data_IF_005551937028
#
_entry.id   IF_005551937028
#
_cell.length_a   1.000
_cell.length_b   1.000
_cell.length_c   1.000
_cell.angle_alpha   90.00
_cell.angle_beta   90.00
_cell.angle_gamma   90.00
#
_symmetry.space_group_name_H-M   'P 1'
#
loop_
_entity.id
_entity.type
_entity.pdbx_description
1 polymer ?
#
# COMPACT_ATOMS: atom_id res chain seq x y z
N UNK A 1 -18.68 72.71 -25.31
CA UNK A 1 -18.97 71.53 -26.48
C UNK A 1 -19.83 70.80 -26.04
N UNK A 2 -20.97 70.83 -26.10
CA UNK A 2 -21.42 70.25 -27.77
C UNK A 2 -21.32 68.73 -27.60
N UNK A 3 -22.79 67.93 -27.12
CA UNK A 3 -23.55 67.82 -28.39
C UNK A 3 -23.27 66.33 -28.61
N UNK A 4 -24.31 65.19 -28.19
CA UNK A 4 -25.29 64.64 -28.53
C UNK A 4 -24.88 63.31 -29.78
N UNK A 5 -25.72 62.29 -29.74
CA UNK A 5 -26.73 61.43 -29.65
C UNK A 5 -26.68 60.00 -29.25
N UNK A 6 -27.84 59.01 -28.73
CA UNK A 6 -28.09 57.86 -29.35
C UNK A 6 -28.23 57.12 -30.43
N UNK A 7 -28.64 55.89 -30.63
CA UNK A 7 -29.01 54.75 -29.75
C UNK A 7 -28.61 53.72 -30.33
N UNK A 8 -29.02 52.26 -30.18
CA UNK A 8 -28.79 50.98 -30.88
C UNK A 8 -29.83 50.64 -31.85
N UNK A 9 -29.92 49.70 -32.62
CA UNK A 9 -30.95 48.43 -32.80
C UNK A 9 -30.31 47.02 -32.50
N UNK A 10 -31.08 45.87 -31.78
CA UNK A 10 -32.76 45.49 -32.20
C UNK A 10 -32.25 44.26 -33.87
N UNK A 11 -31.62 43.29 -33.34
CA UNK A 11 -32.49 42.11 -34.36
C UNK A 11 -32.98 40.85 -33.14
N UNK A 12 -33.99 40.52 -33.46
CA UNK A 12 -34.89 39.41 -32.64
C UNK A 12 -35.05 38.27 -33.32
N UNK A 13 -35.77 37.45 -32.14
CA UNK A 13 -36.54 36.27 -32.83
C UNK A 13 -35.85 35.00 -34.06
N UNK A 14 -35.69 34.04 -33.46
CA UNK A 14 -36.39 32.88 -33.73
C UNK A 14 -35.74 31.59 -32.92
N UNK A 15 -36.58 30.79 -31.95
CA UNK A 15 -35.93 29.74 -31.60
C UNK A 15 -37.44 28.63 -32.48
N UNK A 16 -37.27 27.39 -31.86
CA UNK A 16 -37.16 25.87 -32.79
C UNK A 16 -38.54 25.26 -33.37
N UNK A 17 -37.12 24.62 -34.57
CA UNK A 17 -38.41 23.55 -35.10
C UNK A 17 -37.86 22.13 -34.52
N UNK A 18 -38.85 21.30 -34.07
CA UNK A 18 -39.07 20.21 -33.36
C UNK A 18 -40.07 19.13 -34.80
N UNK A 19 -40.22 18.10 -33.86
CA UNK A 19 -40.79 16.80 -34.83
C UNK A 19 -40.03 15.61 -35.80
N UNK A 20 -40.20 14.61 -36.03
CA UNK A 20 -40.80 13.79 -35.85
C UNK A 20 -40.46 12.00 -35.30
N UNK A 21 -41.56 11.67 -34.23
CA UNK A 21 -41.25 10.48 -33.88
C UNK A 21 -41.46 9.19 -35.43
N UNK A 22 -41.25 7.55 -35.09
CA UNK A 22 -41.51 6.96 -36.14
C UNK A 22 -40.90 5.57 -35.61
N UNK A 23 -41.80 4.75 -34.96
CA UNK A 23 -41.35 3.58 -34.16
C UNK A 23 -42.00 2.35 -34.92
N UNK A 24 -41.44 0.65 -34.71
CA UNK A 24 -42.28 -0.32 -34.98
C UNK A 24 -41.21 -0.90 -35.78
N UNK A 25 -40.24 -1.80 -35.51
CA UNK A 25 -40.95 -3.47 -35.97
C UNK A 25 -40.44 -4.18 -37.80
N UNK A 26 -39.52 -5.26 -37.95
CA UNK A 26 -39.70 -6.32 -37.36
C UNK A 26 -38.61 -7.19 -37.38
N UNK A 27 -38.58 -8.39 -37.24
CA UNK A 27 -37.89 -9.78 -38.02
C UNK A 27 -36.28 -9.58 -37.95
N UNK A 28 -35.29 -10.83 -38.00
CA UNK A 28 -35.65 -12.18 -37.86
C UNK A 28 -34.89 -13.33 -36.74
N UNK A 29 -35.18 -14.13 -36.53
CA UNK A 29 -34.45 -15.03 -35.51
C UNK A 29 -33.62 -16.23 -36.79
N UNK A 30 -32.90 -16.26 -36.27
CA UNK A 30 -31.49 -17.50 -36.35
C UNK A 30 -31.49 -18.05 -35.12
N UNK A 31 -32.07 -19.35 -34.73
CA UNK A 31 -32.02 -20.70 -34.02
C UNK A 31 -31.37 -22.05 -34.99
N UNK A 32 -29.69 -22.24 -34.31
CA UNK A 32 -29.62 -23.83 -35.33
C UNK A 32 -29.17 -24.44 -34.01
N UNK A 33 -29.37 -25.81 -33.66
CA UNK A 33 -29.19 -26.44 -32.47
C UNK A 33 -28.93 -28.44 -33.01
N UNK A 34 -28.14 -28.43 -32.89
CA UNK A 34 -27.94 -30.29 -32.63
C UNK A 34 -28.29 -31.15 -33.14
N UNK A 35 -27.51 -32.24 -33.17
CA UNK A 35 -27.73 -33.79 -33.34
C UNK A 35 -26.71 -34.31 -35.03
N UNK A 36 -26.16 -35.26 -35.22
CA UNK A 36 -25.57 -36.35 -34.07
C UNK A 36 -25.10 -37.69 -34.65
N UNK A 37 -24.27 -38.20 -33.76
CA UNK A 37 -24.16 -39.51 -34.54
C UNK A 37 -22.51 -39.95 -35.05
N UNK A 38 -21.60 -41.28 -34.93
CA UNK A 38 -22.33 -42.40 -33.76
C UNK A 38 -20.52 -43.38 -34.09
N UNK A 39 -20.54 -43.93 -32.63
CA UNK A 39 -20.48 -45.44 -32.14
C UNK A 39 -19.55 -45.99 -33.69
N UNK A 40 -18.20 -46.67 -32.87
CA UNK A 40 -18.09 -48.52 -32.94
C UNK A 40 -16.78 -48.59 -32.18
N UNK A 41 -16.76 -49.82 -31.56
CA UNK A 41 -16.21 -50.43 -30.15
C UNK A 41 -15.97 -52.02 -31.06
N UNK A 42 -14.14 -52.16 -29.78
CA UNK A 42 -13.46 -53.55 -30.88
C UNK A 42 -12.72 -54.34 -29.65
N UNK A 43 -12.84 -55.34 -29.29
CA UNK A 43 -13.08 -56.33 -28.28
C UNK A 43 -11.72 -57.31 -28.89
N UNK A 44 -10.28 -57.94 -28.19
CA UNK A 44 -9.82 -59.08 -28.41
C UNK A 44 -9.13 -59.47 -27.01
N UNK A 45 -9.52 -60.37 -26.04
CA UNK A 45 -8.66 -60.90 -25.35
C UNK A 45 -8.04 -62.21 -25.60
N UNK A 46 -6.44 -62.15 -24.97
CA UNK A 46 -5.35 -63.08 -24.64
C UNK A 46 -4.68 -62.84 -23.41
N UNK A 47 -5.42 -63.66 -22.72
CA UNK A 47 -4.35 -64.07 -21.19
C UNK A 47 -3.62 -65.38 -21.55
N UNK A 48 -2.96 -65.88 -20.56
CA UNK A 48 -3.27 -66.04 -19.24
C UNK A 48 -1.88 -65.69 -18.12
N UNK A 49 -2.55 -65.97 -16.73
CA UNK A 49 -1.75 -66.70 -15.71
C UNK A 49 -0.71 -65.81 -14.70
N UNK A 50 -0.62 -66.19 -13.37
CA UNK A 50 -1.13 -66.48 -12.26
C UNK A 50 -0.50 -65.89 -11.22
N UNK A 51 -0.73 -65.58 -10.04
CA UNK A 51 -2.10 -66.16 -9.19
C UNK A 51 -2.43 -65.34 -8.34
N UNK A 52 -3.86 -65.38 -7.86
CA UNK A 52 -3.78 -64.68 -6.63
C UNK A 52 -4.63 -65.25 -5.08
N UNK A 53 -4.40 -64.88 -3.99
CA UNK A 53 -4.96 -65.73 -2.80
C UNK A 53 -6.28 -65.09 -2.05
N UNK A 54 -6.72 -65.78 -1.98
CA UNK A 54 -8.43 -65.68 -1.43
C UNK A 54 -8.56 -64.90 -0.09
N UNK A 55 -9.15 -63.53 -0.39
CA UNK A 55 -9.11 -63.03 0.98
C UNK A 55 -10.83 -63.48 1.66
N UNK A 56 -10.74 -64.36 2.80
CA UNK A 56 -12.09 -64.42 3.53
C UNK A 56 -12.61 -63.58 4.48
N UNK A 57 -13.98 -62.58 4.28
CA UNK A 57 -14.65 -61.72 4.43
C UNK A 57 -15.18 -62.23 5.96
N UNK A 58 -14.84 -62.11 7.22
CA UNK A 58 -16.00 -62.57 8.37
C UNK A 58 -16.48 -61.89 8.44
N UNK A 59 -17.81 -62.47 9.25
CA UNK A 59 -19.39 -62.19 9.49
C UNK A 59 -19.45 -61.16 10.86
N UNK A 60 -20.62 -60.73 10.44
CA UNK A 60 -21.55 -59.91 11.66
C UNK A 60 -22.00 -60.55 12.57
N UNK A 61 -21.90 -60.58 13.58
CA UNK A 61 -22.77 -60.92 14.60
C UNK A 61 -22.54 -60.01 15.97
N UNK A 62 -24.05 -59.94 16.39
CA UNK A 62 -24.84 -59.62 17.76
C UNK A 62 -24.33 -58.24 18.58
N UNK A 63 -24.70 -57.24 17.86
CA UNK A 63 -25.88 -55.80 18.58
C UNK A 63 -26.45 -56.59 19.48
N UNK A 64 -26.41 -56.32 21.24
CA UNK A 64 -27.37 -56.45 21.86
C UNK A 64 -27.22 -55.18 23.04
N UNK A 65 -28.38 -54.54 23.07
CA UNK A 65 -28.66 -53.57 23.84
C UNK A 65 -29.13 -53.77 25.15
N UNK A 66 -28.70 -53.23 26.59
CA UNK A 66 -29.24 -53.83 27.62
C UNK A 66 -28.55 -52.19 28.59
N UNK A 67 -29.21 -51.69 29.00
CA UNK A 67 -29.06 -50.73 29.99
C UNK A 67 -29.09 -50.83 31.06
N UNK A 68 -28.89 -49.73 32.53
CA UNK A 68 -27.94 -49.13 33.10
C UNK A 68 -28.09 -49.54 34.99
N UNK A 69 -26.65 -49.63 35.38
CA UNK A 69 -26.48 -49.49 37.10
C UNK A 69 -25.21 -48.64 37.40
N UNK A 70 -25.52 -47.86 38.54
CA UNK A 70 -24.84 -47.51 39.25
C UNK A 70 -22.96 -47.07 39.37
N UNK A 71 -23.23 -45.78 39.90
CA UNK A 71 -21.80 -45.22 40.36
C UNK A 71 -21.21 -46.43 41.60
N UNK A 72 -19.68 -45.19 41.74
CA UNK A 72 -19.33 -44.85 43.08
C UNK A 72 -18.41 -43.53 43.39
N UNK A 73 -19.16 -42.23 43.40
CA UNK A 73 -18.80 -41.27 44.24
C UNK A 73 -17.13 -41.36 44.27
N UNK A 74 -16.49 -40.41 43.97
CA UNK A 74 -15.96 -39.42 45.06
C UNK A 74 -15.08 -38.38 44.31
N UNK A 75 -15.53 -37.13 44.12
CA UNK A 75 -14.98 -36.01 44.56
C UNK A 75 -13.30 -35.36 44.13
N UNK A 76 -12.80 -34.41 43.12
CA UNK A 76 -12.36 -33.55 43.47
C UNK A 76 -12.54 -32.86 41.76
N UNK A 77 -11.90 -31.62 42.18
CA UNK A 77 -12.61 -30.77 41.23
C UNK A 77 -11.94 -30.36 39.63
N UNK A 78 -12.59 -29.65 38.58
CA UNK A 78 -12.71 -29.56 37.35
C UNK A 78 -11.32 -29.30 36.90
N UNK A 79 -10.01 -30.12 36.78
CA UNK A 79 -9.11 -30.31 35.63
C UNK A 79 -9.49 -30.60 34.17
N UNK A 80 -9.56 -29.39 33.78
CA UNK A 80 -10.29 -29.36 32.33
C UNK A 80 -8.84 -30.01 31.50
N UNK A 81 -9.26 -31.27 30.92
CA UNK A 81 -8.48 -32.22 29.87
C UNK A 81 -8.34 -30.97 28.56
N UNK A 82 -7.62 -30.74 28.58
CA UNK A 82 -7.13 -30.29 26.84
C UNK A 82 -6.77 -31.71 26.08
N UNK A 83 -7.53 -31.99 25.68
CA UNK A 83 -7.03 -33.25 24.59
C UNK A 83 -6.82 -33.17 23.13
N UNK A 84 -6.02 -31.58 23.20
CA UNK A 84 -5.57 -31.56 21.46
C UNK A 84 -4.65 -30.93 21.35
N UNK A 85 -4.07 -31.66 21.12
CA UNK A 85 -1.77 -31.60 20.75
C UNK A 85 -2.52 -30.72 19.76
N UNK A 86 -1.48 -29.71 19.93
CA UNK A 86 -1.99 -28.56 18.64
C UNK A 86 -0.50 -28.41 18.01
N UNK A 87 -0.35 -28.41 16.85
CA UNK A 87 1.04 -27.92 16.41
C UNK A 87 1.92 -26.66 16.31
N UNK A 88 0.55 -25.72 17.40
CA UNK A 88 1.60 -24.50 17.60
C UNK A 88 1.64 -24.82 18.92
N UNK A 89 1.16 -25.22 19.79
CA UNK A 89 1.81 -25.34 21.35
C UNK A 89 3.31 -26.28 21.22
N UNK A 90 2.86 -27.60 20.95
CA UNK A 90 4.80 -27.97 20.14
C UNK A 90 5.66 -26.96 19.96
N UNK A 91 5.88 -26.36 18.67
CA UNK A 91 6.45 -24.98 18.57
C UNK A 91 7.33 -24.08 19.59
N UNK A 92 6.32 -23.95 20.69
CA UNK A 92 6.79 -22.97 21.98
C UNK A 92 7.78 -23.83 22.54
N UNK A 93 8.12 -25.06 22.60
CA UNK A 93 8.75 -25.76 23.87
C UNK A 93 8.89 -26.21 24.75
N UNK A 94 7.17 -26.16 25.30
CA UNK A 94 6.24 -25.96 26.61
C UNK A 94 6.92 -28.33 26.48
N UNK A 95 7.06 -28.45 28.00
CA UNK A 95 7.25 -29.62 28.03
C UNK A 95 5.95 -30.33 28.54
N UNK A 96 5.60 -31.23 27.82
CA UNK A 96 4.30 -31.67 28.16
C UNK A 96 4.34 -33.12 29.47
N UNK A 97 3.11 -32.92 30.31
CA UNK A 97 3.17 -33.73 31.50
C UNK A 97 3.06 -35.41 31.09
N UNK A 98 2.60 -35.34 29.61
CA UNK A 98 2.22 -36.69 28.98
C UNK A 98 3.48 -37.60 28.15
N UNK A 99 3.69 -38.45 27.35
CA UNK A 99 4.22 -38.98 26.37
C UNK A 99 3.57 -38.29 25.40
N UNK A 100 4.48 -38.09 24.31
CA UNK A 100 3.74 -37.48 23.44
C UNK A 100 3.48 -38.73 22.01
N UNK A 101 2.64 -38.75 21.90
CA UNK A 101 1.38 -39.60 20.58
C UNK A 101 2.44 -39.82 19.52
N UNK A 102 2.89 -40.87 19.70
CA UNK A 102 3.22 -41.57 17.85
C UNK A 102 3.08 -40.69 16.80
N UNK A 103 1.86 -40.32 16.36
CA UNK A 103 1.18 -39.08 15.40
C UNK A 103 2.31 -37.85 15.36
N UNK A 104 2.71 -37.62 16.27
CA UNK A 104 3.52 -36.13 16.13
C UNK A 104 5.04 -36.26 15.58
N UNK A 105 5.20 -37.82 15.36
CA UNK A 105 6.55 -38.27 14.76
C UNK A 105 6.62 -37.96 12.99
N UNK A 106 6.06 -37.05 12.25
CA UNK A 106 5.64 -36.09 11.42
C UNK A 106 7.34 -36.44 10.88
N UNK A 107 7.32 -36.98 9.32
CA UNK A 107 8.66 -36.37 8.43
C UNK A 107 9.31 -35.09 8.54
N UNK A 108 8.33 -33.83 8.79
CA UNK A 108 8.48 -32.43 8.45
C UNK A 108 9.63 -32.15 10.07
N UNK A 109 9.15 -33.13 11.33
CA UNK A 109 9.30 -32.81 12.82
C UNK A 109 10.54 -33.39 12.34
N UNK A 110 11.18 -34.46 11.83
CA UNK A 110 12.35 -34.94 12.24
C UNK A 110 13.05 -35.21 11.18
N UNK A 111 13.04 -34.74 10.05
CA UNK A 111 14.04 -33.99 8.85
C UNK A 111 14.49 -32.30 9.13
N UNK A 112 15.35 -31.66 9.62
CA UNK A 112 15.82 -30.35 9.38
C UNK A 112 16.18 -29.90 8.40
N UNK A 113 14.93 -29.50 7.63
CA UNK A 113 15.14 -28.74 6.36
C UNK A 113 15.52 -27.68 6.74
N UNK A 114 15.79 -26.90 7.63
CA UNK A 114 15.53 -25.61 8.03
C UNK A 114 17.53 -25.18 7.51
N UNK A 115 18.39 -26.21 7.60
CA UNK A 115 19.63 -25.71 6.90
C UNK A 115 19.39 -25.94 5.23
N UNK A 116 18.88 -26.40 4.57
CA UNK A 116 18.44 -26.78 3.13
C UNK A 116 18.25 -25.68 2.50
N UNK A 117 17.00 -25.17 3.39
CA UNK A 117 16.34 -24.14 2.86
C UNK A 117 16.84 -22.76 2.85
N UNK A 118 17.59 -22.36 3.29
CA UNK A 118 18.25 -21.19 3.69
C UNK A 118 18.59 -20.60 1.93
N UNK A 119 18.28 -19.37 1.64
CA UNK A 119 17.80 -19.35 0.38
C UNK A 119 19.62 -18.49 -0.25
N UNK A 120 19.84 -18.65 -1.16
CA UNK A 120 21.35 -18.59 -1.81
C UNK A 120 21.60 -16.93 -1.44
N UNK A 121 23.14 -16.43 -1.19
CA UNK A 121 22.98 -15.18 -0.78
C UNK A 121 23.59 -14.53 -1.87
N UNK A 122 23.01 -12.85 -2.19
CA UNK A 122 22.59 -12.52 -3.04
C UNK A 122 24.09 -11.60 -4.08
N UNK A 123 24.91 -11.47 -2.79
CA UNK A 123 25.73 -10.67 -3.75
C UNK A 123 27.53 -10.92 -2.96
N UNK A 124 28.15 -10.72 -3.48
CA UNK A 124 30.34 -10.91 -2.77
C UNK A 124 30.34 -11.91 -2.62
N UNK A 125 31.56 -11.83 -1.81
CA UNK A 125 32.29 -12.94 -1.52
C UNK A 125 31.67 -14.18 -0.65
N UNK A 126 30.12 -13.79 -0.09
CA UNK A 126 29.64 -15.31 0.23
C UNK A 126 28.60 -16.22 -1.16
N UNK A 127 28.37 -15.39 -2.01
CA UNK A 127 27.86 -15.80 -3.26
C UNK A 127 29.09 -16.11 -4.25
N UNK A 128 30.01 -16.06 -4.15
CA UNK A 128 31.31 -16.48 -4.68
C UNK A 128 31.40 -17.86 -3.95
N UNK A 129 31.69 -17.84 -2.27
CA UNK A 129 31.79 -18.95 -1.51
C UNK A 129 31.06 -20.08 -1.95
N UNK A 130 29.89 -19.56 -1.82
CA UNK A 130 28.61 -20.39 -2.42
C UNK A 130 28.10 -21.27 -3.80
N UNK A 131 28.67 -20.60 -4.57
CA UNK A 131 29.40 -20.97 -5.84
C UNK A 131 30.52 -21.80 -6.17
N UNK A 132 31.26 -21.86 -5.27
CA UNK A 132 32.63 -22.32 -5.65
C UNK A 132 32.34 -23.73 -4.65
N UNK A 133 31.65 -23.71 -3.35
CA UNK A 133 31.37 -24.99 -2.85
C UNK A 133 30.24 -25.85 -3.21
N UNK A 134 30.32 -25.44 -4.39
CA UNK A 134 29.24 -26.00 -5.68
C UNK A 134 27.57 -26.14 -4.86
N UNK A 135 27.25 -24.66 -4.20
CA UNK A 135 26.12 -24.91 -3.19
C UNK A 135 26.06 -25.65 -1.80
N UNK A 136 26.91 -26.49 -1.58
CA UNK A 136 27.22 -27.07 -0.35
C UNK A 136 27.24 -25.99 1.33
N UNK A 137 28.68 -25.04 1.11
CA UNK A 137 28.64 -24.08 1.69
C UNK A 137 27.59 -22.84 1.64
N UNK A 138 26.76 -22.48 2.64
CA UNK A 138 25.53 -21.39 2.35
C UNK A 138 25.98 -20.33 3.40
N UNK A 139 26.76 -19.22 3.87
CA UNK A 139 27.11 -18.43 4.72
C UNK A 139 25.84 -17.45 5.01
N UNK A 140 24.64 -17.31 4.23
CA UNK A 140 23.61 -16.69 4.32
C UNK A 140 23.97 -15.11 3.82
N UNK A 141 23.01 -14.50 3.68
CA UNK A 141 23.30 -13.06 3.01
C UNK A 141 24.27 -12.12 4.44
N UNK A 142 24.37 -10.60 3.81
CA UNK A 142 25.59 -10.21 4.57
C UNK A 142 24.67 -9.32 5.52
N UNK A 143 25.12 -8.83 6.80
CA UNK A 143 23.88 -8.30 7.71
C UNK A 143 23.28 -6.83 6.50
N UNK A 144 24.34 -6.52 5.85
CA UNK A 144 23.95 -5.37 5.24
C UNK A 144 22.58 -5.78 4.00
N UNK A 145 22.46 -7.09 3.30
CA UNK A 145 21.54 -7.27 2.06
C UNK A 145 20.46 -8.09 3.46
N UNK A 146 20.64 -8.42 4.76
CA UNK A 146 19.40 -9.04 5.43
C UNK A 146 18.83 -7.26 6.32
N UNK A 147 19.33 -6.50 6.46
CA UNK A 147 18.70 -5.59 6.68
C UNK A 147 17.80 -5.26 5.74
N UNK A 148 18.54 -4.36 4.42
CA UNK A 148 17.74 -4.80 3.25
C UNK A 148 16.24 -5.37 2.64
N UNK A 149 16.67 -6.40 3.09
CA UNK A 149 15.47 -7.51 2.44
C UNK A 149 14.53 -7.25 3.99
N UNK A 150 14.83 -7.23 5.04
CA UNK A 150 13.83 -6.82 6.52
C UNK A 150 13.14 -5.42 5.65
N UNK A 151 13.62 -4.50 5.78
CA UNK A 151 13.13 -3.33 5.01
C UNK A 151 12.18 -3.41 3.68
N UNK A 152 12.53 -4.42 2.84
CA UNK A 152 11.71 -4.53 1.86
C UNK A 152 10.94 -5.46 1.88
N UNK A 153 10.81 -6.80 3.37
CA UNK A 153 9.15 -6.80 3.56
C UNK A 153 8.40 -6.12 4.39
N UNK A 154 8.96 -4.91 5.18
CA UNK A 154 7.87 -4.30 6.22
C UNK A 154 7.18 -3.17 4.66
N UNK A 155 8.04 -2.90 4.17
CA UNK A 155 7.29 -1.91 2.52
C UNK A 155 6.41 -2.89 1.74
N UNK A 156 6.49 -3.80 1.58
CA UNK A 156 6.13 -4.86 0.94
C UNK A 156 4.83 -5.73 1.98
N UNK A 157 4.59 -5.55 2.72
CA UNK A 157 3.35 -5.53 3.66
C UNK A 157 2.23 -5.75 3.23
N UNK A 158 1.26 -6.44 3.15
CA UNK A 158 -0.19 -6.34 2.59
C UNK A 158 -1.02 -5.32 3.40
N UNK A 159 -1.99 -4.35 3.00
CA UNK A 159 -2.83 -3.70 3.66
C UNK A 159 -4.01 -4.34 3.74
N UNK A 160 -4.85 -4.08 4.85
CA UNK A 160 -6.25 -4.89 5.13
C UNK A 160 -7.30 -3.75 4.83
N UNK A 161 -8.60 -3.65 4.34
CA UNK A 161 -9.86 -2.95 4.51
C UNK A 161 -9.00 -1.59 3.53
N UNK A 162 -9.22 -2.00 2.04
CA UNK A 162 -8.41 -0.68 1.34
C UNK A 162 -8.22 -0.09 1.05
N UNK A 163 -7.82 1.04 -0.05
CA UNK A 163 -6.92 2.16 -0.08
C UNK A 163 -6.06 2.81 0.92
N UNK A 164 -4.73 2.90 1.46
CA UNK A 164 -4.62 3.82 2.70
C UNK A 164 -4.37 5.26 1.71
N UNK A 165 -4.74 6.12 2.52
CA UNK A 165 -4.48 7.88 2.27
C UNK A 165 -3.15 8.26 3.43
N UNK A 166 -2.76 8.56 3.00
CA UNK A 166 -1.30 8.84 3.55
C UNK A 166 -1.12 10.64 3.25
N UNK A 167 -1.85 11.55 4.10
CA UNK A 167 -1.26 12.93 3.93
C UNK A 167 0.09 13.84 4.30
N UNK A 168 1.10 14.19 3.65
CA UNK A 168 2.30 14.52 3.53
C UNK A 168 1.84 16.36 4.18
N UNK A 169 2.47 16.73 5.31
CA UNK A 169 2.08 17.91 5.46
C UNK A 169 3.06 18.64 5.84
N UNK A 170 3.29 19.72 6.06
CA UNK A 170 4.21 21.11 6.21
C UNK A 170 3.44 22.11 6.55
N UNK A 171 3.71 23.17 7.53
CA UNK A 171 3.44 24.32 8.01
C UNK A 171 4.32 25.49 7.20
N UNK A 172 5.24 25.04 6.32
CA UNK A 172 6.06 26.00 5.84
C UNK A 172 6.48 25.69 4.72
N UNK A 173 6.21 26.68 3.45
CA UNK A 173 6.75 26.50 2.62
C UNK A 173 8.78 26.29 2.37
N UNK A 174 9.12 25.47 1.54
CA UNK A 174 10.50 25.61 1.25
C UNK A 174 11.61 24.29 2.10
N UNK A 175 10.60 23.71 3.14
CA UNK A 175 10.63 22.62 4.08
C UNK A 175 11.09 21.15 3.32
N UNK A 176 10.90 21.73 1.92
CA UNK A 176 11.06 20.35 0.99
C UNK A 176 10.05 18.80 1.44
N UNK A 177 8.47 19.59 1.65
CA UNK A 177 7.61 18.59 1.38
C UNK A 177 7.35 17.79 0.44
N UNK A 178 6.90 18.60 -0.70
CA UNK A 178 6.97 17.77 -2.14
C UNK A 178 8.28 16.77 -2.39
N UNK A 179 9.12 17.08 -1.62
CA UNK A 179 10.65 16.37 -2.25
C UNK A 179 10.24 15.00 -1.37
N UNK A 180 9.93 15.02 -0.57
CA UNK A 180 9.59 13.90 0.68
C UNK A 180 8.77 12.79 0.36
N UNK A 181 7.26 13.51 0.12
CA UNK A 181 6.43 12.78 -0.94
C UNK A 181 6.43 12.36 -2.30
N UNK A 182 7.71 12.63 -2.45
CA UNK A 182 8.44 11.59 -4.27
C UNK A 182 9.27 10.78 -3.80
N UNK A 183 9.58 10.70 -2.90
CA UNK A 183 10.86 10.11 -1.73
C UNK A 183 10.28 8.89 -1.58
N UNK A 184 8.82 9.07 -0.41
CA UNK A 184 8.10 8.27 -0.30
C UNK A 184 7.51 6.97 -1.36
N UNK A 185 6.65 8.08 -2.06
CA UNK A 185 6.43 7.18 -3.60
C UNK A 185 7.03 6.51 -4.07
N UNK A 186 8.38 6.90 -4.26
CA UNK A 186 9.22 6.08 -4.85
C UNK A 186 9.82 4.82 -4.16
N UNK A 187 9.76 5.01 -3.00
CA UNK A 187 10.46 3.89 -2.28
C UNK A 187 9.53 3.46 -2.12
N UNK A 188 8.22 3.27 -1.62
CA UNK A 188 7.29 2.57 -1.83
C UNK A 188 6.97 1.68 -3.06
N UNK A 189 6.61 2.64 -4.21
CA UNK A 189 6.56 1.67 -5.49
C UNK A 189 7.61 0.95 -6.28
N UNK A 190 9.12 1.10 -5.87
CA UNK A 190 10.06 0.30 -6.16
C UNK A 190 9.99 -0.95 -5.68
N UNK A 191 9.08 -1.17 -4.22
CA UNK A 191 9.21 -2.40 -3.69
C UNK A 191 7.86 -3.38 -3.40
N UNK A 192 7.19 -2.02 -3.61
CA UNK A 192 5.51 -2.90 -3.62
C UNK A 192 5.14 -3.72 -4.93
N UNK A 193 4.27 -4.66 -5.06
CA UNK A 193 3.43 -4.95 -6.15
C UNK A 193 2.46 -4.25 -6.52
N UNK A 194 1.91 -3.86 -5.32
CA UNK A 194 0.53 -3.12 -6.20
C UNK A 194 0.97 -1.41 -6.16
N UNK A 195 -0.05 -1.40 -6.43
CA UNK A 195 -0.02 0.74 -7.09
C UNK A 195 0.30 1.69 -5.95
N UNK A 196 0.87 2.41 -6.23
CA UNK A 196 1.16 3.38 -5.19
C UNK A 196 0.96 4.72 -6.26
N UNK A 197 -0.33 6.21 -5.90
CA UNK A 197 0.17 7.53 -6.44
C UNK A 197 0.33 8.25 -5.44
N UNK A 198 0.98 9.44 -6.27
CA UNK A 198 0.89 10.72 -5.51
C UNK A 198 -0.16 11.72 -5.85
N UNK A 199 -1.13 12.40 -4.98
CA UNK A 199 -1.80 13.35 -5.85
C UNK A 199 -1.34 15.14 -5.29
N UNK A 200 -0.88 15.58 -5.62
CA UNK A 200 -0.22 16.89 -5.98
C UNK A 200 -2.00 17.86 -5.34
N UNK A 201 -1.95 18.23 -3.83
CA UNK A 201 -3.25 18.66 -3.03
C UNK A 201 -2.60 20.31 -3.27
N UNK A 202 -2.05 21.37 -3.94
CA UNK A 202 -1.86 22.51 -3.33
C UNK A 202 -2.47 23.50 -4.46
N UNK A 203 -3.78 24.44 -3.65
CA UNK A 203 -4.23 24.98 -4.73
C UNK A 203 -3.76 26.31 -5.50
N UNK A 204 -2.24 26.53 -4.54
CA UNK A 204 -1.69 27.79 -5.50
C UNK A 204 -0.97 27.80 -6.74
N UNK A 205 0.17 26.59 -6.88
CA UNK A 205 0.62 26.20 -7.33
C UNK A 205 1.17 24.64 -7.43
N UNK A 206 0.89 23.54 -8.42
CA UNK A 206 1.80 22.10 -7.78
C UNK A 206 3.33 22.00 -8.34
N UNK A 207 3.72 21.13 -7.55
CA UNK A 207 5.05 20.86 -7.62
C UNK A 207 5.55 19.82 -7.76
N UNK A 208 5.23 18.74 -7.26
CA UNK A 208 5.06 17.50 -7.26
C UNK A 208 5.46 16.96 -8.84
N UNK A 209 4.52 17.49 -9.95
CA UNK A 209 5.51 17.11 -10.99
C UNK A 209 6.36 17.78 -11.82
N UNK A 210 6.66 18.26 -11.05
CA UNK A 210 7.97 19.20 -11.50
C UNK A 210 9.65 18.03 -10.66
N UNK A 211 9.16 17.44 -10.08
CA UNK A 211 9.64 16.06 -9.69
C UNK A 211 9.86 14.63 -10.09
N UNK A 212 8.96 14.39 -10.95
CA UNK A 212 9.26 13.13 -11.83
C UNK A 212 9.20 13.58 -13.33
N UNK A 213 9.03 12.99 -13.99
CA UNK A 213 9.26 12.62 -15.81
C UNK A 213 7.22 13.03 -16.10
N UNK A 214 7.44 14.13 -16.49
CA UNK A 214 6.16 14.45 -17.04
C UNK A 214 5.67 13.67 -18.56
N UNK A 215 4.71 12.53 -18.34
CA UNK A 215 4.67 11.91 -19.12
C UNK A 215 3.09 12.13 -20.48
N UNK A 216 2.14 13.12 -18.96
CA UNK A 216 0.78 13.41 -19.43
C UNK A 216 0.93 14.55 -18.96
N UNK A 217 0.16 15.14 -20.07
CA UNK A 217 -0.64 16.96 -19.66
C UNK A 217 -1.94 16.88 -18.30
N UNK A 218 -2.31 15.78 -18.13
CA UNK A 218 -3.75 15.82 -17.29
C UNK A 218 -3.17 16.24 -16.43
N UNK A 219 -4.55 16.77 -15.50
CA UNK A 219 -4.55 17.38 -14.03
C UNK A 219 -5.49 16.85 -13.07
N UNK A 220 -5.13 17.28 -12.21
CA UNK A 220 -6.14 16.75 -10.95
C UNK A 220 -7.64 17.00 -11.82
N UNK A 221 -7.86 18.31 -12.12
CA UNK A 221 -9.04 18.86 -12.51
C UNK A 221 -9.34 18.18 -13.65
N UNK A 222 -8.52 17.77 -14.91
CA UNK A 222 -8.94 16.59 -15.90
C UNK A 222 -9.82 15.82 -15.24
N UNK A 223 -8.88 15.18 -14.21
CA UNK A 223 -9.81 14.04 -13.69
C UNK A 223 -11.18 14.42 -12.43
N UNK A 224 -11.18 15.14 -12.08
CA UNK A 224 -12.38 15.70 -11.60
C UNK A 224 -13.85 15.76 -13.49
N UNK A 225 -13.40 16.60 -13.99
CA UNK A 225 -14.14 16.69 -15.29
C UNK A 225 -14.26 15.72 -16.04
N UNK A 226 -13.35 14.80 -15.79
CA UNK A 226 -13.96 13.66 -16.53
C UNK A 226 -14.42 11.91 -16.18
N UNK A 227 -14.70 12.36 -14.73
CA UNK A 227 -14.90 11.58 -13.24
C UNK A 227 -16.02 10.34 -13.90
N UNK A 228 -16.78 10.80 -14.50
CA UNK A 228 -18.13 10.27 -15.20
C UNK A 228 -17.75 9.70 -16.55
N UNK A 229 -16.78 9.51 -17.14
CA UNK A 229 -16.49 8.63 -18.54
C UNK A 229 -15.25 7.79 -18.28
N UNK A 230 -14.57 7.94 -16.89
CA UNK A 230 -13.54 6.78 -16.54
C UNK A 230 -14.39 5.67 -16.00
N UNK A 231 -14.29 4.82 -17.19
CA UNK A 231 -14.69 3.55 -16.88
C UNK A 231 -13.83 2.42 -16.37
N UNK A 232 -12.96 2.71 -16.67
CA UNK A 232 -11.73 1.89 -16.20
C UNK A 232 -9.84 2.09 -15.32
N UNK A 233 -9.72 1.36 -15.26
CA UNK A 233 -7.89 1.64 -15.07
C UNK A 233 -7.52 2.22 -16.04
N UNK A 234 -7.21 1.35 -17.13
CA UNK A 234 -6.91 2.12 -18.29
C UNK A 234 -6.99 3.43 -18.78
N UNK A 235 -8.20 4.00 -18.51
CA UNK A 235 -8.49 5.72 -18.95
C UNK A 235 -7.58 6.12 -18.04
N UNK A 236 -7.97 5.64 -16.46
CA UNK A 236 -7.69 7.14 -15.67
C UNK A 236 -5.93 6.55 -15.42
N UNK A 237 -4.93 5.44 -16.09
CA UNK A 237 -3.93 5.35 -16.35
C UNK A 237 -3.62 6.19 -17.24
N UNK A 238 -3.85 6.82 -18.35
CA UNK A 238 -3.73 7.91 -19.12
C UNK A 238 -3.26 9.27 -18.66
N UNK A 239 -4.19 9.67 -17.23
CA UNK A 239 -4.44 10.36 -16.92
C UNK A 239 -3.24 10.76 -15.47
N UNK A 240 -2.38 10.07 -14.73
CA UNK A 240 -1.56 10.04 -14.20
C UNK A 240 -0.15 9.81 -14.91
N UNK A 241 0.60 11.02 -14.54
CA UNK A 241 2.54 10.68 -14.84
C UNK A 241 3.03 9.41 -13.89
N UNK A 242 3.53 8.46 -14.58
CA UNK A 242 4.40 7.41 -14.30
C UNK A 242 5.69 7.38 -14.49
N UNK A 243 6.59 7.33 -13.33
CA UNK A 243 7.65 7.15 -13.19
C UNK A 243 8.21 6.22 -13.20
N UNK A 244 9.68 5.99 -13.70
CA UNK A 244 10.29 4.78 -13.40
C UNK A 244 10.51 3.72 -12.76
N UNK A 245 10.18 4.43 -11.35
CA UNK A 245 9.78 3.60 -10.01
C UNK A 245 8.35 2.76 -9.76
N UNK A 246 7.80 3.14 -10.81
CA UNK A 246 6.36 2.88 -10.89
C UNK A 246 5.41 3.99 -9.99
N UNK A 247 5.88 4.71 -9.57
CA UNK A 247 5.17 5.44 -8.54
C UNK A 247 4.58 6.61 -10.15
N UNK A 248 3.18 6.69 -9.43
CA UNK A 248 2.23 6.91 -10.69
C UNK A 248 1.63 8.42 -9.50
N UNK A 249 1.59 9.39 -10.52
CA UNK A 249 1.03 11.37 -9.83
C UNK A 249 0.53 11.95 -10.97
N UNK A 250 -0.70 12.30 -9.80
CA UNK A 250 -1.60 13.07 -10.33
C UNK A 250 -1.29 14.48 -10.22
N UNK A 251 -0.77 15.63 -10.94
CA UNK A 251 -0.76 16.97 -11.16
C UNK A 251 -1.49 17.75 -10.86
N UNK A 252 -1.87 18.68 -10.08
CA UNK A 252 -2.44 19.58 -9.83
C UNK A 252 -2.05 21.22 -10.59
N UNK A 253 -3.08 21.49 -11.17
CA UNK A 253 -3.09 22.53 -11.79
C UNK A 253 -2.10 23.37 -11.82
N UNK A 254 -1.11 24.57 -12.81
CA UNK A 254 -0.38 25.43 -12.73
C UNK A 254 -0.42 26.86 -13.13
N UNK A 255 -1.72 26.78 -13.53
CA UNK A 255 -2.18 27.97 -14.14
C UNK A 255 -2.72 29.01 -13.14
N UNK A 256 -2.35 30.13 -12.38
CA UNK A 256 -3.04 31.09 -11.59
C UNK A 256 -3.93 31.52 -11.64
N UNK A 257 -4.38 31.90 -13.28
CA UNK A 257 -5.76 32.47 -13.54
C UNK A 257 -6.76 31.62 -13.79
N UNK A 258 -6.94 30.59 -13.33
CA UNK A 258 -8.11 29.47 -13.22
C UNK A 258 -8.44 30.08 -11.68
N UNK A 259 -10.29 30.70 -12.45
CA UNK A 259 -10.95 31.48 -11.46
C UNK A 259 -11.27 30.66 -10.15
N UNK A 260 -11.50 28.87 -10.26
CA UNK A 260 -11.08 28.09 -9.02
C UNK A 260 -10.66 27.55 -8.29
N UNK A 261 -10.10 27.83 -7.45
CA UNK A 261 -9.40 26.67 -6.63
C UNK A 261 -9.78 25.39 -6.28
N UNK A 262 -8.97 24.39 -6.26
CA UNK A 262 -8.98 23.09 -6.24
C UNK A 262 -9.47 22.70 -4.29
N UNK A 263 -10.63 22.27 -4.43
CA UNK A 263 -11.80 22.50 -3.46
C UNK A 263 -11.95 21.26 -2.90
N UNK A 264 -12.73 20.88 -1.70
CA UNK A 264 -12.89 19.61 -0.82
C UNK A 264 -14.21 18.91 -1.57
N UNK A 265 -14.20 19.40 -2.41
CA UNK A 265 -15.97 18.77 -3.77
C UNK A 265 -14.44 17.96 -4.47
N UNK A 266 -13.76 18.37 -5.23
CA UNK A 266 -12.81 18.30 -6.25
C UNK A 266 -11.60 16.87 -5.79
N UNK A 267 -11.23 17.13 -4.62
CA UNK A 267 -10.40 15.74 -3.80
C UNK A 267 -11.16 15.28 -3.38
N UNK A 268 -12.38 14.83 -3.07
CA UNK A 268 -13.12 13.68 -2.78
C UNK A 268 -13.48 13.00 -3.69
N UNK A 269 -13.93 13.75 -4.64
CA UNK A 269 -13.85 12.84 -6.50
C UNK A 269 -12.23 11.74 -6.70
N UNK A 270 -11.62 12.61 -6.84
CA UNK A 270 -10.02 12.25 -7.10
C UNK A 270 -9.42 11.62 -6.24
N UNK A 271 -9.90 11.65 -4.68
CA UNK A 271 -9.47 10.48 -3.59
C UNK A 271 -10.82 8.95 -3.92
N UNK A 272 -11.50 8.61 -4.43
CA UNK A 272 -12.64 8.19 -4.66
C UNK A 272 -12.07 7.57 -5.96
N UNK A 273 -11.76 8.11 -6.63
CA UNK A 273 -11.17 7.34 -8.43
C UNK A 273 -9.85 6.49 -7.85
N UNK A 274 -8.85 7.23 -7.02
CA UNK A 274 -7.48 6.83 -6.69
C UNK A 274 -7.84 5.52 -5.86
N UNK A 275 -8.91 5.40 -4.89
CA UNK A 275 -9.24 4.32 -4.27
C UNK A 275 -9.54 2.90 -4.94
N UNK A 276 -10.12 3.30 -6.05
CA UNK A 276 -10.58 1.98 -6.66
C UNK A 276 -9.32 1.30 -7.54
N UNK A 277 -8.65 1.90 -7.49
CA UNK A 277 -6.84 1.47 -8.23
C UNK A 277 -5.87 1.17 -7.73
N UNK A 278 -5.82 2.23 -6.78
CA UNK A 278 -4.08 2.01 -5.60
C UNK A 278 -4.25 1.60 -4.25
N UNK A 279 -3.70 0.94 -3.89
CA UNK A 279 -3.45 0.76 -2.42
C UNK A 279 -3.15 1.77 -1.52
N UNK A 280 -2.13 2.55 -1.95
CA UNK A 280 -1.42 3.63 -1.30
C UNK A 280 -1.87 5.28 -2.47
N UNK A 281 -2.44 5.68 -1.24
CA UNK A 281 -3.06 7.20 -1.91
C UNK A 281 -1.64 8.68 -0.81
N UNK A 282 -0.68 8.64 -1.60
CA UNK A 282 0.08 10.00 -1.14
C UNK A 282 -1.07 11.23 -1.61
N UNK A 283 -0.83 12.13 -0.03
CA UNK A 283 -1.62 13.41 -1.07
C UNK A 283 -0.61 14.57 -0.30
N UNK A 284 -0.29 15.09 -1.63
CA UNK A 284 0.84 16.51 -1.23
C UNK A 284 0.61 17.74 -1.13
N UNK A 285 0.15 18.09 0.10
CA UNK A 285 -0.92 19.11 0.83
C UNK A 285 -0.63 20.24 0.38
N UNK A 286 -0.74 21.23 0.14
CA UNK A 286 -0.09 22.99 -0.41
C UNK A 286 -0.02 23.57 0.91
N UNK A 287 0.84 24.34 1.34
CA UNK A 287 1.81 24.75 2.52
C UNK A 287 0.58 25.84 3.62
N UNK A 288 -0.24 25.36 3.45
CA UNK A 288 -1.57 25.67 4.73
C UNK A 288 -2.67 24.68 5.52
N UNK A 289 -2.06 24.28 6.38
CA UNK A 289 -3.47 23.55 7.45
C UNK A 289 -4.93 24.52 7.40
N UNK A 290 -5.33 25.40 7.02
CA UNK A 290 -5.90 26.02 6.99
C UNK A 290 -7.23 26.21 5.24
N UNK A 291 -6.15 25.44 4.96
CA UNK A 291 -6.95 25.09 3.22
C UNK A 291 -8.13 24.17 3.73
N UNK A 292 -8.98 24.35 2.56
CA UNK A 292 -10.13 23.95 2.07
C UNK A 292 -10.37 21.83 2.13
N UNK A 293 -9.08 21.96 1.61
CA UNK A 293 -9.02 20.42 1.11
C UNK A 293 -8.18 20.03 2.66
N UNK A 294 -8.13 20.63 3.33
CA UNK A 294 -7.52 19.85 4.81
C UNK A 294 -8.04 18.81 5.22
N UNK A 295 -9.49 19.42 5.74
CA UNK A 295 -10.24 18.76 6.27
C UNK A 295 -10.96 16.89 5.64
N UNK A 296 -11.34 17.08 4.40
CA UNK A 296 -11.32 16.01 3.83
C UNK A 296 -9.94 14.93 3.34
N UNK A 297 -9.00 15.47 3.39
CA UNK A 297 -7.44 14.79 3.69
C UNK A 297 -7.25 14.06 4.47
N UNK A 298 -7.81 15.00 5.87
CA UNK A 298 -7.38 14.24 7.06
C UNK A 298 -8.62 13.49 7.88
N UNK A 299 -9.66 13.27 7.26
CA UNK A 299 -10.69 12.70 7.55
C UNK A 299 -10.94 11.12 6.46
N UNK A 300 -10.27 11.40 5.54
CA UNK A 300 -9.61 10.10 4.77
C UNK A 300 -8.52 9.60 5.03
N UNK A 301 -7.46 10.27 5.87
CA UNK A 301 -5.80 9.69 6.81
C UNK A 301 -6.21 8.20 7.38
N UNK A 302 -5.78 7.50 6.83
CA UNK A 302 -4.72 6.32 7.72
C UNK A 302 -3.61 5.92 8.59
N UNK A 303 -2.81 7.18 7.89
CA UNK A 303 -1.09 7.55 7.96
C UNK A 303 -1.37 8.94 7.95
N UNK A 304 0.11 9.49 8.46
CA UNK A 304 0.04 10.86 8.47
C UNK A 304 2.02 10.93 7.98
N UNK A 305 2.39 11.97 7.07
CA UNK A 305 3.50 12.15 7.54
C UNK A 305 4.14 13.57 7.12
N UNK A 306 4.61 14.21 8.61
CA UNK A 306 5.35 15.67 8.97
C UNK A 306 6.39 15.78 8.36
N UNK A 307 6.53 16.94 7.57
CA UNK A 307 7.92 17.02 6.96
C UNK A 307 8.14 18.54 7.78
N UNK A 308 9.53 18.27 8.16
CA UNK A 308 9.69 19.37 9.26
C UNK A 308 11.34 19.67 8.71
N UNK A 309 12.14 20.74 8.94
CA UNK A 309 13.68 21.13 8.68
C UNK A 309 14.46 20.90 9.65
N UNK A 310 15.61 21.04 9.24
CA UNK A 310 16.67 20.79 10.55
C UNK A 310 17.13 22.38 11.30
N UNK A 311 16.19 23.41 10.87
CA UNK A 311 16.35 24.43 11.91
C UNK A 311 15.53 24.58 13.16
N UNK A 312 15.63 25.33 14.23
CA UNK A 312 14.74 25.23 15.45
C UNK A 312 12.93 25.92 14.64
N UNK A 313 13.19 26.57 14.06
CA UNK A 313 12.21 27.76 13.74
C UNK A 313 11.55 26.31 13.02
N UNK A 314 11.60 25.59 12.34
CA UNK A 314 11.25 24.31 11.07
C UNK A 314 10.80 23.71 12.29
N UNK A 315 11.19 22.72 12.91
CA UNK A 315 10.78 21.82 14.36
C UNK A 315 9.63 22.16 15.14
N UNK A 316 10.04 23.98 15.69
CA UNK A 316 8.60 24.31 16.33
C UNK A 316 7.61 24.06 15.45
N UNK A 317 7.82 24.75 14.36
CA UNK A 317 6.54 25.07 13.58
C UNK A 317 5.50 23.83 13.24
N UNK A 318 6.36 22.78 12.80
CA UNK A 318 5.83 20.74 13.28
C UNK A 318 5.41 20.48 14.31
N UNK A 319 6.04 21.13 15.42
CA UNK A 319 5.50 21.11 16.91
C UNK A 319 3.79 21.71 17.00
N UNK A 320 3.95 22.59 16.57
CA UNK A 320 2.41 24.03 16.56
C UNK A 320 1.39 22.84 15.62
N UNK A 321 1.96 22.46 15.02
CA UNK A 321 1.09 21.53 13.87
C UNK A 321 0.22 20.31 14.18
N UNK A 322 1.34 19.43 15.13
CA UNK A 322 1.31 18.22 15.56
C UNK A 322 -0.04 19.23 16.90
N UNK A 323 0.39 20.14 17.31
CA UNK A 323 -0.46 20.54 19.07
C UNK A 323 -2.11 20.58 17.87
N UNK A 324 -2.11 21.51 16.68
CA UNK A 324 -3.12 21.62 16.43
C UNK A 324 -3.86 20.60 15.86
N UNK A 325 -3.57 19.26 15.28
CA UNK A 325 -3.85 18.14 14.98
C UNK A 325 -4.45 17.01 15.75
N UNK A 326 -3.78 17.77 17.47
CA UNK A 326 -4.29 16.44 18.31
C UNK A 326 -5.83 17.51 19.24
N UNK A 327 -5.39 18.77 18.94
CA UNK A 327 -6.78 20.03 19.56
C UNK A 327 -7.74 19.45 18.99
N UNK A 328 -7.58 19.25 17.35
CA UNK A 328 -8.90 19.67 16.46
C UNK A 328 -8.91 17.97 16.37
N UNK A 329 -8.93 17.30 17.11
CA UNK A 329 -9.20 15.57 17.55
C UNK A 329 -8.48 14.75 16.57
N UNK A 330 -7.86 15.07 15.79
CA UNK A 330 -6.55 14.10 14.90
C UNK A 330 -5.49 13.40 16.15
N UNK A 331 -5.65 13.33 17.45
CA UNK A 331 -4.59 12.85 18.28
C UNK A 331 -3.65 11.55 17.69
N UNK A 332 -4.99 10.96 17.72
CA UNK A 332 -4.68 9.13 17.38
C UNK A 332 -3.79 9.01 16.16
N UNK A 333 -4.12 9.54 14.84
CA UNK A 333 -3.40 9.79 14.07
C UNK A 333 -2.07 10.60 14.00
N UNK A 334 -1.91 11.80 14.61
CA UNK A 334 -0.19 12.28 15.77
C UNK A 334 0.23 11.25 16.25
N UNK A 335 -0.08 10.51 17.24
CA UNK A 335 0.38 9.50 18.03
C UNK A 335 0.73 8.11 16.85
N UNK A 336 0.44 8.43 15.79
CA UNK A 336 0.71 7.19 14.71
C UNK A 336 1.72 8.16 13.22
N UNK A 337 1.85 9.15 13.60
CA UNK A 337 2.39 10.31 12.47
C UNK A 337 4.02 9.06 12.06
N UNK A 338 4.82 9.95 11.32
CA UNK A 338 6.23 10.10 10.95
C UNK A 338 6.28 11.09 10.75
N UNK A 339 7.45 11.38 11.51
CA UNK A 339 7.93 12.89 11.03
C UNK A 339 9.02 12.82 10.66
N UNK A 340 9.10 13.38 8.75
CA UNK A 340 10.25 13.37 8.06
C UNK A 340 11.38 14.81 8.97
N UNK A 341 12.74 14.25 8.74
CA UNK A 341 13.25 15.69 9.19
C UNK A 341 14.27 15.80 8.11
N UNK A 342 14.27 16.64 7.08
CA UNK A 342 14.73 16.85 6.26
C UNK A 342 15.77 17.59 6.23
N UNK A 343 17.22 17.53 6.09
CA UNK A 343 18.69 18.44 6.18
C UNK A 343 18.91 19.06 4.94
N UNK A 344 17.62 19.62 4.29
CA UNK A 344 17.94 19.90 2.84
C UNK A 344 19.03 21.68 2.94
N UNK A 345 19.62 21.83 4.50
CA UNK A 345 20.30 22.76 4.08
C UNK A 345 21.63 22.64 5.09
N UNK A 346 23.10 23.20 4.79
CA UNK A 346 24.15 22.74 5.34
C UNK A 346 24.11 23.04 6.43
N UNK A 347 23.40 24.59 6.92
CA UNK A 347 23.70 25.38 7.89
C UNK A 347 23.43 24.42 9.35
N UNK A 348 22.70 23.65 9.30
CA UNK A 348 22.34 22.50 10.34
C UNK A 348 23.07 22.01 11.20
N UNK A 349 24.88 22.19 11.01
CA UNK A 349 26.32 22.35 11.86
C UNK A 349 25.89 22.71 13.65
N UNK A 350 24.79 23.29 13.41
CA UNK A 350 24.68 24.53 14.98
C UNK A 350 23.93 24.13 15.51
N UNK A 351 22.80 22.91 15.21
CA UNK A 351 21.32 22.69 15.40
C UNK A 351 21.60 21.14 16.13
N UNK A 352 21.41 20.80 17.06
CA UNK A 352 21.50 19.72 18.08
C UNK A 352 20.27 18.95 17.38
N UNK A 353 20.35 18.28 16.01
CA UNK A 353 18.92 17.29 15.44
C UNK A 353 19.09 16.60 16.54
N UNK A 354 19.35 15.89 16.93
CA UNK A 354 19.05 15.04 18.25
C UNK A 354 17.54 15.16 19.53
N UNK A 355 18.38 16.53 19.56
CA UNK A 355 17.36 17.00 20.80
C UNK A 355 15.48 17.05 19.85
N UNK A 356 15.89 17.55 19.16
CA UNK A 356 14.75 17.70 17.72
C UNK A 356 14.05 16.18 17.55
N UNK A 357 14.59 15.78 17.50
CA UNK A 357 14.46 13.83 16.56
C UNK A 357 13.71 13.68 18.48
N UNK A 358 14.41 13.39 19.86
CA UNK A 358 14.02 13.03 20.78
C UNK A 358 12.21 13.75 21.20
N UNK A 359 12.20 15.10 20.92
CA UNK A 359 11.30 15.95 20.84
C UNK A 359 9.75 15.41 20.25
N UNK A 360 10.11 14.99 19.02
CA UNK A 360 9.09 14.14 18.21
C UNK A 360 9.07 12.99 18.61
N UNK A 361 9.86 12.55 18.69
CA UNK A 361 9.35 11.03 19.54
C UNK A 361 8.42 10.94 20.88
N UNK A 362 8.35 11.97 21.54
CA UNK A 362 7.45 12.02 22.60
C UNK A 362 6.13 12.22 21.68
N UNK A 363 5.91 12.37 20.94
CA UNK A 363 5.09 12.54 20.75
C UNK A 363 4.14 11.77 18.99
N UNK A 364 4.77 11.65 18.20
CA UNK A 364 4.31 10.77 16.89
C UNK A 364 5.50 9.33 17.10
N UNK A 365 5.15 8.27 16.22
CA UNK A 365 5.32 6.78 16.65
C UNK A 365 6.98 6.55 16.05
N UNK A 366 7.52 7.64 15.48
CA UNK A 366 8.83 7.47 14.84
C UNK A 366 9.19 9.01 14.10
N UNK A 367 10.81 8.66 13.89
CA UNK A 367 11.29 10.20 13.28
C UNK A 367 12.29 9.58 12.37
N UNK A 368 12.59 10.06 10.82
CA UNK A 368 13.24 9.69 10.31
C UNK A 368 14.20 10.84 9.95
N UNK A 369 15.41 11.02 9.62
CA UNK A 369 16.70 11.63 9.07
C UNK A 369 16.80 11.44 7.69
N UNK A 370 16.37 12.73 6.98
CA UNK A 370 16.97 12.23 5.56
C UNK A 370 17.83 13.41 4.70
N UNK A 371 18.77 12.99 4.47
CA UNK A 371 20.28 13.13 4.68
C UNK A 371 20.31 14.28 3.64
N UNK A 372 21.15 15.80 3.50
CA UNK A 372 21.40 16.33 2.69
C UNK A 372 22.03 15.61 1.05
N UNK A 373 21.04 15.70 -0.04
CA UNK A 373 21.42 15.75 -0.89
C UNK A 373 21.05 16.49 -2.35
N UNK A 374 22.23 16.81 -2.89
CA UNK A 374 22.55 17.51 -4.10
C UNK A 374 21.15 17.25 -4.89
N UNK A 375 21.52 16.04 -5.72
CA UNK A 375 20.20 15.87 -6.73
C UNK A 375 18.76 16.19 -5.98
N UNK A 376 18.71 16.40 -4.52
CA UNK A 376 17.29 17.16 -4.24
C UNK A 376 17.10 18.76 -4.50
N UNK A 377 18.37 18.73 -3.67
CA UNK A 377 18.43 20.56 -3.50
C UNK A 377 18.35 20.88 -5.12
N UNK A 378 18.68 20.40 -6.27
CA UNK A 378 18.98 20.96 -7.19
C UNK A 378 17.35 21.37 -8.63
N UNK A 379 16.62 21.28 -7.15
CA UNK A 379 15.11 21.30 -7.67
C UNK A 379 14.40 20.74 -8.93
N UNK A 380 15.35 19.39 -9.02
CA UNK A 380 14.98 19.16 -10.66
C UNK A 380 14.71 17.64 -10.42
N UNK A 381 13.61 16.72 -11.56
CA UNK A 381 13.39 15.77 -11.32
C UNK A 381 14.19 14.72 -10.86
N UNK A 382 13.64 14.39 -9.45
CA UNK A 382 14.09 12.93 -8.79
C UNK A 382 14.32 11.93 -9.77
N UNK A 383 15.91 10.93 -9.96
CA UNK A 383 15.81 9.84 -9.88
C UNK A 383 16.53 8.98 -8.83
N UNK A 384 15.39 8.25 -8.21
CA UNK A 384 15.93 7.61 -6.76
C UNK A 384 17.47 6.73 -6.75
N UNK A 385 17.58 6.09 -8.16
CA UNK A 385 18.85 5.48 -8.27
C UNK A 385 20.06 5.59 -8.31
N UNK A 386 20.23 7.28 -8.63
CA UNK A 386 21.39 8.26 -9.00
C UNK A 386 21.51 9.04 -7.25
N UNK A 387 20.48 8.70 -6.07
CA UNK A 387 20.67 9.35 -5.16
C UNK A 387 22.09 9.05 -4.24
N UNK A 388 22.46 9.48 -3.07
CA UNK A 388 23.46 8.95 -2.58
C UNK A 388 22.45 7.83 -1.54
N UNK A 389 23.32 6.90 -1.08
CA UNK A 389 22.78 5.90 -0.71
C UNK A 389 22.13 6.21 0.81
N UNK A 390 22.53 6.85 1.56
CA UNK A 390 21.57 6.98 2.93
C UNK A 390 20.45 7.59 2.65
N UNK A 391 20.31 8.38 1.94
CA UNK A 391 19.05 9.33 0.84
C UNK A 391 17.71 8.36 0.68
N UNK A 392 18.69 7.27 -0.19
CA UNK A 392 17.87 5.59 -0.41
C UNK A 392 17.49 5.01 0.52
N UNK A 393 18.40 4.88 1.75
CA UNK A 393 18.27 4.57 2.96
C UNK A 393 16.82 5.33 3.87
N UNK A 394 17.03 6.33 3.77
CA UNK A 394 16.52 7.05 4.86
C UNK A 394 14.91 7.20 3.89
N UNK A 395 14.86 6.91 2.79
CA UNK A 395 13.70 7.33 1.83
C UNK A 395 12.81 6.03 2.14
N UNK A 396 13.64 4.74 1.97
CA UNK A 396 13.02 3.20 2.72
C UNK A 396 12.62 3.09 3.91
N UNK A 397 13.41 4.02 4.93
CA UNK A 397 13.25 3.41 6.13
C UNK A 397 11.63 4.27 6.15
N UNK A 398 11.71 5.54 5.63
CA UNK A 398 10.31 6.36 5.71
C UNK A 398 9.29 5.63 5.16
N UNK A 399 9.25 4.67 3.98
CA UNK A 399 8.19 4.01 3.64
C UNK A 399 7.92 2.94 4.62
N UNK A 400 9.03 2.23 5.42
CA UNK A 400 8.62 0.66 5.98
C UNK A 400 7.88 1.59 7.61
N UNK A 401 8.28 3.00 7.77
CA UNK A 401 7.47 3.01 9.32
C UNK A 401 5.99 3.81 8.92
N UNK A 402 5.71 4.15 7.91
CA UNK A 402 4.75 4.24 7.15
C UNK A 402 3.73 3.04 7.38
N UNK A 403 4.08 2.26 6.69
CA UNK A 403 3.14 0.98 6.42
C UNK A 403 3.11 -0.01 7.69
N UNK A 404 4.12 -0.11 7.92
CA UNK A 404 3.87 -0.09 9.78
C UNK A 404 3.14 0.03 10.46
N UNK A 405 2.71 1.37 10.05
CA UNK A 405 2.00 2.92 11.05
C UNK A 405 0.41 1.82 10.17
N UNK A 406 0.20 2.33 9.15
CA UNK A 406 -0.90 2.03 8.25
C UNK A 406 -1.43 0.22 9.13
N UNK A 407 -0.47 -0.69 8.90
CA UNK A 407 -1.15 -2.05 9.61
C UNK A 407 -1.26 -2.13 10.95
N UNK A 408 -0.17 -1.35 12.05
CA UNK A 408 -0.80 -1.46 12.96
C UNK A 408 -0.64 0.12 14.03
N UNK A 409 -1.83 0.60 13.56
CA UNK A 409 -2.20 2.06 14.02
C UNK A 409 -2.16 1.61 16.04
N UNK A 410 -1.36 1.91 16.36
CA UNK A 410 -1.31 2.22 17.99
C UNK A 410 -2.38 2.43 19.05
N UNK A 411 -3.17 1.63 19.14
CA UNK A 411 -4.09 1.92 20.32
C UNK A 411 -3.55 2.30 21.52
#
# INVERSE_FOLDING_TARGET
MAIWDKKPEDDDFLAPRAAADQPAEENEIQTHALAELAVDSGIIDVTPSTQSVQIVTEDERTNRIVSPTTEPTSDTGPISRRSNYSRRDSLRGETFDQPEPAAMLTADRLIDTSSRNRPAPESGFRRFIYFISLKTINLGDSLKVRERKALDLRIGAQLDGGAKFVPVLTRKGGVGKTTVSTLLGMALSLVREDRVIAIDANPDRGTLAERISKSTRFTVRDVVNRAAAIDGFTDFSTMVSRDITRLDVLASDSDPMLSEAFNEGDYNVVADMAARYYSIVLTDCGTGIVHSVMRPTLQRANGLVIVSGGSVDEARLASETLTWLEANGYGDLVRNAVVALNTATQATQLVKLDEIEQHFKTRVRAVVKIPYDEALAAGSVIKFTELKKGTQQAARELAALVVDGLNNPRI
#
